data_IF_568698020407
#
_entry.id   IF_568698020407
#
_cell.length_a   1.000
_cell.length_b   1.000
_cell.length_c   1.000
_cell.angle_alpha   90.00
_cell.angle_beta   90.00
_cell.angle_gamma   90.00
#
_symmetry.space_group_name_H-M   'P 1'
#
loop_
_entity.id
_entity.type
_entity.pdbx_description
1 polymer ?
#
# COMPACT_ATOMS: atom_id res chain seq x y z
N UNK A 1 -4.32 -15.55 4.90
CA UNK A 1 -3.57 -13.48 4.35
C UNK A 1 -4.92 -12.89 4.93
N UNK A 2 -4.67 -11.79 5.67
CA UNK A 2 -5.07 -10.56 7.08
C UNK A 2 -4.80 -9.47 6.72
N UNK A 3 -5.64 -8.35 5.66
CA UNK A 3 -5.13 -6.86 5.79
C UNK A 3 -5.61 -6.63 7.32
N UNK A 4 -4.41 -5.81 8.01
CA UNK A 4 -4.71 -4.93 9.38
C UNK A 4 -5.23 -3.69 9.30
N UNK A 5 -3.76 -2.93 8.65
CA UNK A 5 -4.17 -1.55 8.39
C UNK A 5 -3.66 -1.09 7.15
N UNK A 6 -4.26 -0.07 6.23
CA UNK A 6 -3.91 0.70 5.06
C UNK A 6 -3.29 1.91 5.61
N UNK A 7 -2.38 2.39 5.19
CA UNK A 7 -1.74 4.17 4.96
C UNK A 7 -1.97 4.32 3.57
N UNK A 8 -2.60 5.73 3.54
CA UNK A 8 -2.72 6.40 2.13
C UNK A 8 -2.06 7.78 2.10
N UNK A 9 -1.37 8.11 1.50
CA UNK A 9 -0.65 9.47 1.04
C UNK A 9 -1.27 9.98 -0.14
N UNK A 10 -1.94 11.17 -0.75
CA UNK A 10 -1.47 11.21 -1.77
C UNK A 10 -2.21 10.51 -3.18
N UNK A 11 -2.89 9.52 -3.22
CA UNK A 11 -3.27 8.87 -4.85
C UNK A 11 -4.54 9.45 -4.81
N UNK A 12 -4.11 9.21 -6.66
CA UNK A 12 -5.15 9.66 -7.23
C UNK A 12 -6.60 10.65 -6.31
N UNK A 13 -7.85 10.14 -5.89
CA UNK A 13 -8.85 11.41 -5.48
C UNK A 13 -8.54 11.54 -3.77
N UNK A 14 -7.25 10.39 -3.38
CA UNK A 14 -7.22 10.73 -1.84
C UNK A 14 -6.39 11.58 -1.68
N UNK A 15 -6.54 12.80 -1.42
CA UNK A 15 -5.05 13.71 -1.22
C UNK A 15 -4.98 14.11 0.21
N UNK A 16 -3.90 13.88 0.73
CA UNK A 16 -3.51 13.86 2.18
C UNK A 16 -3.54 12.31 2.83
N UNK A 17 -2.83 12.13 4.06
CA UNK A 17 -3.36 11.20 4.75
C UNK A 17 -4.27 10.67 5.34
N UNK A 18 -4.17 9.34 4.94
CA UNK A 18 -5.25 8.70 5.33
C UNK A 18 -5.22 7.43 5.80
N UNK A 19 -5.46 6.70 6.89
CA UNK A 19 -5.59 5.22 7.66
C UNK A 19 -6.52 5.05 7.92
N UNK A 20 -6.50 3.64 7.25
CA UNK A 20 -8.19 2.60 7.56
C UNK A 20 -7.28 1.57 8.54
N UNK A 21 -7.81 1.68 9.84
CA UNK A 21 -7.20 0.53 10.43
C UNK A 21 -9.19 -0.96 10.81
N UNK A 22 -8.29 -1.45 10.60
CA UNK A 22 -9.55 -3.02 10.43
C UNK A 22 -9.15 -3.46 12.01
N UNK A 23 -8.00 -3.01 12.67
CA UNK A 23 -8.27 -4.14 14.01
C UNK A 23 -8.69 -3.01 15.19
N UNK A 24 -9.14 -1.81 14.93
CA UNK A 24 -10.04 -0.76 16.04
C UNK A 24 -11.36 -0.78 15.54
N UNK A 25 -12.07 -0.80 16.12
CA UNK A 25 -13.38 -0.48 16.27
C UNK A 25 -13.87 1.07 15.28
N UNK A 26 -14.69 0.99 14.88
CA UNK A 26 -15.91 -0.22 14.58
C UNK A 26 -15.33 -0.97 13.57
N UNK A 27 -14.29 -1.33 12.83
CA UNK A 27 -14.04 -2.36 11.77
C UNK A 27 -13.54 -3.61 12.20
N UNK A 28 -12.81 -4.18 13.98
CA UNK A 28 -11.97 -4.71 14.13
C UNK A 28 -13.55 -5.50 14.93
N UNK A 29 -14.73 -4.92 15.25
CA UNK A 29 -15.55 -5.36 15.68
C UNK A 29 -16.46 -6.77 15.00
N UNK A 30 -16.22 -5.79 13.19
CA UNK A 30 -17.46 -6.92 12.13
C UNK A 30 -16.39 -7.51 11.15
N UNK A 31 -17.17 -8.87 11.10
CA UNK A 31 -16.46 -9.27 10.20
C UNK A 31 -16.67 -9.07 8.18
N UNK A 32 -17.55 -8.16 8.14
CA UNK A 32 -18.28 -7.49 7.21
C UNK A 32 -18.52 -5.77 6.68
N UNK A 33 -17.85 -5.29 5.94
CA UNK A 33 -17.92 -3.72 5.88
C UNK A 33 -18.24 -3.09 4.76
N UNK A 34 -18.91 -2.29 4.08
CA UNK A 34 -18.96 -1.95 2.75
C UNK A 34 -18.26 -0.20 2.93
N UNK A 35 -17.67 0.04 1.92
CA UNK A 35 -16.91 1.45 1.27
C UNK A 35 -18.56 1.83 0.42
N UNK A 36 -18.71 2.87 0.76
CA UNK A 36 -19.29 3.68 0.19
C UNK A 36 -19.60 4.84 0.07
N UNK A 37 -20.21 5.97 -1.18
CA UNK A 37 -19.75 6.78 -1.30
C UNK A 37 -19.93 7.29 -3.25
N UNK A 38 -19.65 8.82 -3.63
CA UNK A 38 -20.07 8.68 -4.46
C UNK A 38 -19.36 8.39 -5.96
N UNK A 39 -19.39 8.08 -7.23
CA UNK A 39 -18.87 8.21 -8.40
C UNK A 39 -17.56 9.05 -8.41
N UNK A 40 -16.08 8.81 -8.26
CA UNK A 40 -14.86 9.69 -7.61
C UNK A 40 -14.56 10.07 -6.78
N UNK A 41 -15.22 9.34 -5.86
CA UNK A 41 -14.69 9.76 -4.57
C UNK A 41 -13.66 8.56 -3.27
N UNK A 42 -12.87 8.35 -4.42
CA UNK A 42 -11.66 7.40 -4.11
C UNK A 42 -11.85 6.23 -3.57
N UNK A 43 -13.13 5.34 -4.03
CA UNK A 43 -13.23 4.13 -3.32
C UNK A 43 -12.06 3.09 -3.98
N UNK A 44 -12.12 2.71 -5.52
CA UNK A 44 -11.20 1.90 -6.09
C UNK A 44 -9.64 2.40 -5.45
N UNK A 45 -9.54 3.72 -4.77
CA UNK A 45 -8.26 4.57 -4.88
C UNK A 45 -7.69 3.50 -3.14
N UNK A 46 -8.48 3.16 -2.54
CA UNK A 46 -8.55 2.39 -1.16
C UNK A 46 -8.11 1.01 -1.75
N UNK A 47 -8.77 0.48 -2.85
CA UNK A 47 -7.90 -1.16 -3.43
C UNK A 47 -6.71 -0.62 -4.15
N UNK A 48 -6.33 0.33 -4.92
CA UNK A 48 -4.99 0.17 -5.76
C UNK A 48 -4.15 0.85 -5.16
N UNK A 49 -4.45 1.02 -3.77
CA UNK A 49 -2.98 1.36 -2.67
C UNK A 49 -2.91 0.12 -2.14
N UNK A 50 -3.68 -0.78 -1.40
CA UNK A 50 -3.51 -2.46 -1.32
C UNK A 50 -2.50 -2.94 -2.39
N UNK A 51 -2.98 -2.67 -3.58
CA UNK A 51 -2.20 -3.97 -4.95
C UNK A 51 -1.11 -3.01 -4.73
N UNK A 52 -0.74 -1.42 -4.82
CA UNK A 52 0.50 -0.93 -5.01
C UNK A 52 1.50 -1.45 -3.98
N UNK A 53 0.77 -1.09 -2.04
CA UNK A 53 1.91 -1.30 -1.51
C UNK A 53 2.09 -3.19 -1.80
N UNK A 54 1.25 -3.62 -1.83
CA UNK A 54 1.64 -5.09 -2.05
C UNK A 54 2.61 -5.77 -3.43
N UNK A 55 2.25 -4.95 -4.48
CA UNK A 55 2.74 -5.81 -5.67
C UNK A 55 3.60 -4.80 -6.36
N UNK A 56 3.39 -3.29 -6.46
CA UNK A 56 4.24 -2.33 -6.69
C UNK A 56 3.34 -1.87 -8.38
N UNK A 57 2.15 -2.32 -8.46
CA UNK A 57 1.46 -2.30 -9.37
C UNK A 57 -0.20 -2.22 -9.03
N UNK A 58 -1.29 -1.88 -9.87
CA UNK A 58 -2.63 -0.94 -9.68
C UNK A 58 -3.61 -2.07 -10.59
N UNK A 59 -3.97 -2.26 -10.16
CA UNK A 59 -5.23 -3.91 -10.88
C UNK A 59 -5.92 -2.85 -12.05
N UNK A 60 -6.22 -1.47 -12.13
CA UNK A 60 -6.90 -0.62 -13.62
C UNK A 60 -6.47 -0.93 -14.31
N UNK A 61 -4.84 -0.64 -14.37
CA UNK A 61 -3.35 -0.22 -15.61
C UNK A 61 -2.50 -0.98 -15.26
N UNK A 62 -2.28 -2.11 -15.21
CA UNK A 62 -0.65 -2.46 -15.41
C UNK A 62 0.29 -2.16 -15.77
N UNK A 63 0.54 -1.48 -16.47
CA UNK A 63 1.59 -0.74 -17.12
C UNK A 63 1.88 0.94 -16.44
N UNK A 64 1.54 1.71 -15.81
CA UNK A 64 1.80 3.10 -15.48
C UNK A 64 1.38 3.33 -14.09
N UNK A 65 2.29 2.89 -13.14
CA UNK A 65 2.30 3.81 -11.57
C UNK A 65 2.37 5.25 -11.46
N UNK A 66 2.60 5.87 -12.57
CA UNK A 66 3.39 7.34 -12.87
C UNK A 66 2.03 7.98 -12.52
N UNK A 67 0.67 7.69 -12.72
CA UNK A 67 -0.43 8.10 -12.54
C UNK A 67 -0.87 8.43 -11.51
N UNK A 68 -0.65 7.41 -10.28
CA UNK A 68 -1.28 7.27 -9.22
C UNK A 68 -1.44 8.29 -8.21
N UNK A 69 -0.24 9.37 -8.65
CA UNK A 69 0.35 10.26 -7.64
C UNK A 69 -0.91 11.52 -7.60
N UNK A 70 -1.48 11.98 -6.71
CA UNK A 70 -2.29 13.40 -6.80
C UNK A 70 -2.05 14.41 -7.64
N UNK A 71 -2.89 15.24 -8.12
CA UNK A 71 -2.39 16.39 -9.03
C UNK A 71 -1.68 17.31 -7.86
N UNK A 72 -0.98 18.55 -8.60
CA UNK A 72 -0.17 19.39 -7.48
C UNK A 72 0.64 18.94 -6.34
N UNK A 73 0.96 17.30 -6.47
CA UNK A 73 1.48 16.92 -4.92
C UNK A 73 2.96 16.34 -5.56
N UNK A 74 3.74 16.35 -4.70
CA UNK A 74 4.98 15.98 -5.33
C UNK A 74 5.43 14.17 -4.72
N UNK A 75 5.05 14.13 -3.45
CA UNK A 75 5.24 12.33 -2.80
C UNK A 75 3.53 12.04 -2.84
N UNK A 76 3.88 10.41 -2.67
CA UNK A 76 2.49 9.73 -2.53
C UNK A 76 3.31 8.21 -1.99
N UNK A 77 2.55 7.34 -1.23
CA UNK A 77 2.76 6.35 -0.55
C UNK A 77 1.38 5.38 -0.05
N UNK A 78 1.44 4.56 -0.47
CA UNK A 78 0.91 3.26 -0.12
C UNK A 78 1.53 2.56 0.88
N UNK A 79 1.40 2.08 2.17
CA UNK A 79 1.58 0.98 2.97
C UNK A 79 0.26 0.42 3.51
N UNK A 80 0.62 -1.02 3.73
CA UNK A 80 0.03 -1.65 4.16
C UNK A 80 0.18 -3.01 5.18
N UNK A 81 -0.09 -2.85 6.28
CA UNK A 81 0.04 -3.53 7.11
C UNK A 81 -0.96 -5.16 7.07
N UNK A 82 -0.23 -6.28 7.29
CA UNK A 82 -0.67 -7.74 7.09
C UNK A 82 -0.33 -8.78 7.64
N UNK A 83 -1.18 -9.71 8.07
CA UNK A 83 -0.74 -11.15 8.58
C UNK A 83 -0.73 -12.05 7.95
N UNK A 84 -0.12 -12.82 8.25
CA UNK A 84 0.05 -14.70 7.29
C UNK A 84 0.24 -15.46 8.59
N UNK A 85 -0.31 -15.90 8.86
CA UNK A 85 -0.24 -16.63 10.20
C UNK A 85 -0.90 -15.90 11.61
N UNK A 86 0.42 -15.94 12.49
CA UNK A 86 0.41 -15.45 13.36
C UNK A 86 1.76 -14.03 13.44
N UNK A 87 2.57 -14.05 12.18
CA UNK A 87 3.39 -13.56 11.82
C UNK A 87 2.55 -12.17 11.15
N UNK A 88 2.96 -10.60 10.91
CA UNK A 88 2.73 -9.86 10.76
C UNK A 88 3.85 -9.07 9.61
N UNK A 89 3.49 -8.19 8.68
CA UNK A 89 4.11 -7.73 7.85
C UNK A 89 3.56 -6.30 7.51
N UNK A 90 5.08 -5.45 7.53
CA UNK A 90 4.69 -3.67 6.78
C UNK A 90 5.07 -4.10 5.14
N UNK A 91 4.25 -3.89 4.00
CA UNK A 91 4.63 -3.77 3.02
C UNK A 91 4.25 -2.15 2.30
N UNK A 92 5.59 -1.74 1.71
CA UNK A 92 5.48 -0.04 1.47
C UNK A 92 5.36 0.32 -0.42
N UNK A 93 5.28 1.03 -0.35
CA UNK A 93 5.43 1.43 -1.46
C UNK A 93 4.99 3.23 -1.69
N UNK A 94 6.28 3.63 -2.01
CA UNK A 94 6.75 5.13 -2.34
C UNK A 94 6.86 5.80 -3.38
N UNK A 95 6.37 6.82 -3.73
CA UNK A 95 7.06 7.54 -5.27
C UNK A 95 7.05 9.28 -4.97
N UNK A 96 8.23 9.66 -5.07
CA UNK A 96 8.31 11.19 -5.07
C UNK A 96 9.00 11.85 -6.56
N UNK A 97 8.51 12.85 -6.74
CA UNK A 97 9.32 14.20 -8.10
C UNK A 97 10.46 14.63 -7.44
N UNK A 98 11.70 14.62 -8.09
CA UNK A 98 13.14 15.29 -7.53
C UNK A 98 12.48 16.64 -6.80
N UNK A 99 13.33 16.67 -5.41
CA UNK A 99 13.35 17.10 -4.67
C UNK A 99 12.01 17.56 -3.31
N UNK A 100 10.90 16.26 -4.45
CA UNK A 100 9.47 16.11 -3.93
C UNK A 100 8.55 17.67 -4.02
N UNK A 101 9.08 18.29 -5.58
CA UNK A 101 8.60 19.33 -6.14
C UNK A 101 7.61 18.58 -7.14
N UNK A 102 6.20 19.32 -7.48
CA UNK A 102 5.17 19.06 -8.14
C UNK A 102 5.46 18.41 -9.61
N UNK A 103 6.29 19.26 -10.14
CA UNK A 103 6.32 19.61 -11.62
C UNK A 103 7.42 19.26 -12.04
N UNK A 104 8.31 18.76 -10.91
CA UNK A 104 9.66 18.25 -11.28
C UNK A 104 9.47 16.86 -11.89
N UNK A 105 10.50 16.05 -12.37
CA UNK A 105 10.28 14.73 -13.04
C UNK A 105 10.00 13.76 -11.78
N UNK A 106 9.26 12.71 -12.07
CA UNK A 106 8.91 11.39 -11.27
C UNK A 106 10.23 10.57 -11.01
N UNK A 107 10.84 10.10 -10.10
CA UNK A 107 12.04 9.45 -9.67
C UNK A 107 11.17 7.94 -9.54
N UNK A 108 11.87 6.84 -10.12
CA UNK A 108 11.91 5.27 -9.58
C UNK A 108 11.59 5.04 -8.43
N UNK A 109 9.95 4.23 -7.90
CA UNK A 109 9.51 4.10 -6.68
C UNK A 109 10.44 2.98 -6.11
N UNK A 110 10.30 3.54 -4.76
CA UNK A 110 10.80 2.65 -3.57
C UNK A 110 9.75 2.06 -2.93
N UNK A 111 10.21 0.66 -2.85
CA UNK A 111 9.02 -0.48 -2.30
C UNK A 111 10.46 -1.14 -0.90
N UNK A 112 9.30 -1.69 0.23
CA UNK A 112 10.25 -1.97 1.13
C UNK A 112 9.12 -3.47 1.50
N UNK A 113 9.77 -4.12 2.12
CA UNK A 113 9.02 -5.37 3.07
C UNK A 113 9.42 -5.26 3.97
N UNK A 114 8.66 -5.11 5.70
CA UNK A 114 9.22 -5.58 7.01
C UNK A 114 8.61 -6.50 7.28
N UNK A 115 8.98 -6.94 8.28
CA UNK A 115 8.33 -8.15 9.39
C UNK A 115 8.61 -7.42 11.01
N UNK A 116 7.45 -7.64 11.44
CA UNK A 116 7.48 -6.87 12.82
C UNK A 116 8.29 -7.88 13.99
N UNK A 117 8.63 -7.35 15.16
CA UNK A 117 9.44 -7.68 16.02
C UNK A 117 9.35 -7.52 17.09
N UNK A 118 8.09 -8.83 17.89
CA UNK A 118 7.71 -8.64 18.71
C UNK A 118 8.38 -7.77 20.17
N UNK A 119 9.65 -8.37 20.32
CA UNK A 119 10.06 -8.11 21.82
C UNK A 119 10.93 -6.36 21.16
N UNK A 120 11.16 -6.05 20.50
CA UNK A 120 11.20 -4.37 19.94
C UNK A 120 10.25 -3.38 19.85
N UNK A 121 9.07 -4.07 19.38
CA UNK A 121 7.60 -4.13 18.70
C UNK A 121 7.84 -2.28 18.00
N UNK A 122 8.78 -3.38 16.41
CA UNK A 122 9.03 -2.27 15.07
C UNK A 122 9.05 -3.46 14.21
N UNK A 123 8.70 -2.47 13.32
CA UNK A 123 8.69 -3.57 12.10
C UNK A 123 10.51 -3.19 11.65
N UNK A 124 10.97 -4.40 11.12
CA UNK A 124 12.52 -4.54 10.40
C UNK A 124 12.36 -4.82 9.16
N UNK A 125 13.07 -4.17 8.33
CA UNK A 125 13.53 -4.54 7.16
C UNK A 125 13.68 -5.85 6.62
N UNK A 126 12.61 -6.63 5.66
CA UNK A 126 13.40 -7.84 5.00
C UNK A 126 13.77 -7.80 3.54
N UNK A 127 13.44 -6.78 3.14
CA UNK A 127 13.78 -6.55 1.82
C UNK A 127 13.70 -4.74 1.09
N UNK A 128 14.39 -4.39 0.60
CA UNK A 128 13.92 -2.97 -0.11
C UNK A 128 14.30 -2.91 -1.75
N UNK A 129 14.81 -3.75 -2.55
CA UNK A 129 14.73 -3.94 -3.76
C UNK A 129 13.73 -4.09 -4.27
N UNK A 130 13.03 -3.69 -5.71
CA UNK A 130 11.64 -4.15 -5.71
C UNK A 130 11.64 -5.23 -6.21
N UNK A 131 12.77 -5.83 -7.00
CA UNK A 131 12.61 -7.78 -6.88
C UNK A 131 12.56 -8.25 -5.98
N UNK A 132 13.18 -8.27 -4.78
CA UNK A 132 13.15 -8.69 -3.71
C UNK A 132 12.13 -8.66 -2.75
N UNK A 133 11.59 -7.86 -2.83
CA UNK A 133 10.21 -7.23 -2.10
C UNK A 133 8.97 -8.18 -3.04
N UNK A 134 8.94 -8.05 -4.29
CA UNK A 134 8.22 -8.87 -4.84
C UNK A 134 8.38 -10.47 -4.81
N UNK A 135 9.59 -11.05 -4.68
CA UNK A 135 9.69 -12.52 -4.41
C UNK A 135 9.53 -12.70 -3.05
N UNK A 136 9.55 -12.07 -2.12
CA UNK A 136 9.30 -12.36 -0.69
C UNK A 136 7.55 -12.26 -0.09
N UNK A 137 7.13 -11.17 -0.76
CA UNK A 137 5.53 -11.02 -1.32
C UNK A 137 5.04 -12.28 -1.31
N UNK A 138 4.94 -12.78 -2.64
CA UNK A 138 4.64 -13.74 -3.03
C UNK A 138 5.10 -14.96 -2.29
N UNK A 139 6.12 -15.43 -1.93
CA UNK A 139 6.58 -16.46 -0.84
C UNK A 139 6.26 -16.36 0.24
N UNK A 140 5.59 -15.31 1.20
CA UNK A 140 5.01 -14.85 2.53
C UNK A 140 4.03 -15.35 2.39
N UNK A 141 3.03 -14.74 1.04
CA UNK A 141 1.54 -14.70 0.79
C UNK A 141 1.30 -16.08 0.46
N UNK A 142 1.46 -16.65 -0.76
CA UNK A 142 1.31 -17.86 -1.15
C UNK A 142 0.59 -17.17 -2.51
N UNK A 143 0.58 -16.02 -2.92
CA UNK A 143 -0.22 -15.32 -3.99
C UNK A 143 0.71 -13.99 -4.81
N UNK A 144 0.73 -14.38 -5.71
CA UNK A 144 0.97 -13.61 -7.17
C UNK A 144 0.09 -12.57 -6.99
N UNK A 145 0.18 -11.07 -8.11
CA UNK A 145 -0.45 -10.28 -8.36
C UNK A 145 -2.21 -10.55 -9.18
N UNK A 146 -1.74 -11.79 -9.98
CA UNK A 146 -2.86 -12.10 -10.23
C UNK A 146 -3.63 -13.13 -9.43
N UNK A 147 -3.18 -14.04 -8.55
CA UNK A 147 -3.88 -15.03 -7.88
C UNK A 147 -5.13 -13.69 -6.69
N UNK A 148 -3.79 -12.12 -6.47
CA UNK A 148 -4.76 -11.59 -5.55
C UNK A 148 -5.61 -10.64 -5.88
N UNK A 149 -5.68 -10.33 -7.33
CA UNK A 149 -6.85 -9.64 -8.44
C UNK A 149 -8.03 -10.32 -8.57
#
# INVERSE_FOLDING_TARGET
MRILKIYINNLNALQGELVIDFEDAPLGNSGLFAIVGDTGAGKTTILDAMTLALYGQIHRNRKEVREVMSYGTGQCFAQVVFSVGEERYLAEWHAHRARNNPVKKLQPPIRKLSKWHAKKQTFEGLADKIREVNEQIEAVTGLDFDRFC
#
